data_IF_600092339264
#
_entry.id   IF_600092339264
#
_cell.length_a   1.000
_cell.length_b   1.000
_cell.length_c   1.000
_cell.angle_alpha   90.00
_cell.angle_beta   90.00
_cell.angle_gamma   90.00
#
_symmetry.space_group_name_H-M   'P 1'
#
loop_
_entity.id
_entity.type
_entity.pdbx_description
1 polymer ?
#
# COMPACT_ATOMS: atom_id res chain seq x y z
N UNK A 1 -8.70 -8.47 22.33
CA UNK A 1 -8.78 -7.64 21.52
C UNK A 1 -9.34 -6.03 22.48
N UNK A 2 -8.43 -5.09 22.66
CA UNK A 2 -8.93 -3.92 23.06
C UNK A 2 -10.55 -2.75 22.42
N UNK A 3 -10.86 -2.29 23.46
CA UNK A 3 -11.78 -1.19 22.51
C UNK A 3 -10.84 -0.88 21.78
N UNK A 4 -10.06 -0.32 21.87
CA UNK A 4 -9.15 0.57 20.86
C UNK A 4 -8.44 0.04 19.01
N UNK A 5 -8.48 -1.22 19.25
CA UNK A 5 -8.57 -2.31 18.42
C UNK A 5 -10.18 -1.86 17.39
N UNK A 6 -11.05 -1.87 18.34
CA UNK A 6 -12.54 -1.89 17.47
C UNK A 6 -12.54 -0.43 17.02
N UNK A 7 -12.09 0.49 17.50
CA UNK A 7 -12.42 1.89 16.77
C UNK A 7 -11.58 1.49 15.61
N UNK A 8 -10.23 1.37 15.86
CA UNK A 8 -9.13 1.19 14.47
C UNK A 8 -9.86 0.53 13.29
N UNK A 9 -10.84 -0.43 13.81
CA UNK A 9 -11.31 -1.14 12.97
C UNK A 9 -12.42 -0.22 11.88
N UNK A 10 -13.21 -0.19 12.69
CA UNK A 10 -14.49 1.22 12.17
C UNK A 10 -13.90 2.39 11.81
N UNK A 11 -12.81 2.84 12.18
CA UNK A 11 -12.37 3.90 11.22
C UNK A 11 -12.12 3.75 10.26
N UNK A 12 -11.15 2.50 10.06
CA UNK A 12 -10.48 2.19 8.78
C UNK A 12 -11.29 1.74 7.57
N UNK A 13 -12.90 1.11 8.44
CA UNK A 13 -13.90 0.47 7.10
C UNK A 13 -14.85 1.66 7.02
N UNK A 14 -15.10 3.04 7.41
CA UNK A 14 -15.61 4.16 7.03
C UNK A 14 -14.66 4.83 6.10
N UNK A 15 -13.42 4.90 6.14
CA UNK A 15 -12.54 5.53 5.16
C UNK A 15 -12.19 4.86 3.89
N UNK A 16 -12.35 3.47 4.38
CA UNK A 16 -12.37 2.86 3.00
C UNK A 16 -13.87 3.13 1.87
N UNK A 17 -14.85 3.26 3.04
CA UNK A 17 -16.15 3.12 2.07
C UNK A 17 -15.63 4.48 1.25
N UNK A 18 -14.82 5.89 1.90
CA UNK A 18 -15.06 7.23 1.49
C UNK A 18 -14.37 7.39 0.50
N UNK A 19 -13.29 6.75 0.58
CA UNK A 19 -12.46 6.18 -0.81
C UNK A 19 -12.85 5.84 -1.57
N UNK A 20 -13.42 4.48 -1.47
CA UNK A 20 -14.08 3.53 -3.04
C UNK A 20 -15.19 4.56 -3.49
N UNK A 21 -15.84 6.08 -2.94
CA UNK A 21 -16.44 6.25 -3.60
C UNK A 21 -16.31 7.54 -4.36
N UNK A 22 -15.28 7.94 -3.76
CA UNK A 22 -14.01 9.17 -4.84
C UNK A 22 -13.56 8.66 -5.56
N UNK A 23 -13.92 9.54 -6.69
CA UNK A 23 -13.13 9.15 -7.97
C UNK A 23 -12.27 10.42 -8.65
N UNK A 24 -12.21 11.09 -7.71
CA UNK A 24 -11.18 12.04 -8.15
C UNK A 24 -10.12 12.38 -7.06
N UNK A 25 -8.86 11.94 -8.28
CA UNK A 25 -7.58 11.98 -8.18
C UNK A 25 -6.82 12.52 -7.17
N UNK A 26 -6.80 13.99 -7.55
CA UNK A 26 -6.52 15.22 -6.97
C UNK A 26 -6.75 15.40 -5.90
N UNK A 27 -7.91 15.31 -5.31
CA UNK A 27 -8.75 15.35 -4.16
C UNK A 27 -8.39 14.20 -3.16
N UNK A 28 -7.99 12.67 -3.72
CA UNK A 28 -7.27 12.06 -2.58
C UNK A 28 -5.72 11.84 -2.29
N UNK A 29 -5.24 12.78 -3.37
CA UNK A 29 -3.94 13.34 -3.32
C UNK A 29 -3.86 14.19 -1.94
N UNK A 30 -4.54 15.10 -2.39
CA UNK A 30 -4.94 16.54 -1.09
C UNK A 30 -4.87 15.77 -0.04
N UNK A 31 -6.24 14.60 0.20
CA UNK A 31 -6.39 13.97 1.61
C UNK A 31 -5.20 13.51 1.82
N UNK A 32 -4.46 12.74 1.24
CA UNK A 32 -3.52 12.22 1.57
C UNK A 32 -2.53 12.95 2.46
N UNK A 33 -2.15 14.06 1.82
CA UNK A 33 -1.19 15.16 2.40
C UNK A 33 -1.86 15.60 3.41
N UNK A 34 -3.31 15.83 3.69
CA UNK A 34 -3.87 16.55 5.00
C UNK A 34 -3.81 15.13 6.17
N UNK A 35 -3.51 14.07 5.91
CA UNK A 35 -4.41 12.90 7.03
C UNK A 35 -3.06 12.56 7.16
N UNK A 36 -1.76 12.34 6.90
CA UNK A 36 -0.51 12.00 7.00
C UNK A 36 0.56 12.85 6.97
N UNK A 37 1.84 12.84 7.69
CA UNK A 37 2.80 13.98 8.07
C UNK A 37 3.77 13.20 6.58
N UNK A 38 4.46 14.08 6.62
CA UNK A 38 5.92 14.04 5.27
C UNK A 38 6.28 12.27 5.57
N UNK A 39 6.79 12.12 6.64
CA UNK A 39 7.41 10.93 7.22
C UNK A 39 6.81 9.47 6.74
N UNK A 40 5.03 9.97 7.11
CA UNK A 40 4.08 8.73 6.83
C UNK A 40 3.97 8.49 5.58
N UNK A 41 3.65 9.84 4.67
CA UNK A 41 3.87 9.67 3.36
C UNK A 41 4.75 8.74 2.64
N UNK A 42 6.08 9.45 3.18
CA UNK A 42 7.04 8.24 2.30
C UNK A 42 6.98 7.24 2.51
N UNK A 43 7.12 6.71 3.50
CA UNK A 43 6.94 5.06 4.50
C UNK A 43 5.66 4.52 3.47
N UNK A 44 4.22 5.00 3.61
CA UNK A 44 3.53 4.66 2.46
C UNK A 44 4.09 4.14 0.97
N UNK A 45 4.93 5.29 0.86
CA UNK A 45 5.06 5.60 -0.51
C UNK A 45 6.16 4.18 -1.11
N UNK A 46 7.02 4.45 0.05
CA UNK A 46 7.87 2.87 -0.13
C UNK A 46 7.30 1.46 0.32
N UNK A 47 6.92 1.53 1.12
CA UNK A 47 6.06 -0.10 1.10
C UNK A 47 5.11 -0.13 -0.49
N UNK A 48 4.32 0.93 -0.71
CA UNK A 48 3.89 0.52 -1.90
C UNK A 48 4.95 0.51 -3.93
N UNK A 49 6.19 1.10 -3.62
CA UNK A 49 7.31 0.89 -4.46
C UNK A 49 7.75 -0.70 -4.05
N UNK A 50 8.01 -0.84 -3.06
CA UNK A 50 8.72 -2.11 -2.49
C UNK A 50 7.46 -3.62 -3.00
N UNK A 51 6.52 -3.44 -2.60
CA UNK A 51 5.01 -4.32 -3.04
C UNK A 51 5.28 -4.45 -4.61
N UNK A 52 5.30 -3.56 -5.67
CA UNK A 52 5.57 -3.36 -6.92
C UNK A 52 6.79 -4.21 -7.65
N UNK A 53 8.06 -3.62 -7.07
CA UNK A 53 9.06 -4.16 -6.92
C UNK A 53 9.66 -5.80 -6.75
N UNK A 54 8.71 -6.16 -5.65
CA UNK A 54 8.74 -7.89 -5.61
C UNK A 54 7.44 -8.66 -6.20
N UNK A 55 6.82 -8.29 -6.86
CA UNK A 55 5.75 -8.65 -8.04
C UNK A 55 7.02 -8.68 -9.08
N UNK A 56 7.60 -7.87 -9.36
CA UNK A 56 8.19 -7.77 -11.16
C UNK A 56 9.50 -8.62 -10.59
N UNK A 57 9.69 -9.00 -9.54
CA UNK A 57 10.41 -10.48 -9.14
C UNK A 57 12.03 -9.66 -8.88
N UNK A 58 12.19 -8.47 -8.76
CA UNK A 58 13.38 -7.99 -8.76
C UNK A 58 14.60 -8.62 -7.39
N UNK A 59 15.56 -8.56 -7.50
CA UNK A 59 16.01 -9.36 -6.00
C UNK A 59 15.99 -8.66 -5.10
N UNK A 60 15.98 -9.14 -3.36
CA UNK A 60 15.41 -8.45 -2.26
C UNK A 60 16.70 -7.77 -2.07
N UNK A 61 18.03 -7.97 -2.53
CA UNK A 61 19.09 -6.85 -1.74
C UNK A 61 18.76 -5.94 -2.80
N UNK A 62 18.60 -5.94 -4.07
CA UNK A 62 18.58 -4.42 -5.02
C UNK A 62 17.48 -3.93 -4.64
N UNK A 63 16.42 -4.62 -4.23
CA UNK A 63 15.20 -3.79 -3.61
C UNK A 63 15.67 -3.01 -2.37
N UNK A 64 16.11 -3.29 -1.30
CA UNK A 64 16.62 -2.74 -0.44
C UNK A 64 17.86 -1.91 -0.32
N UNK A 65 18.39 -1.86 -1.47
CA UNK A 65 19.40 -0.74 -1.58
C UNK A 65 18.54 0.07 -2.62
N UNK A 66 17.58 0.15 -3.08
CA UNK A 66 17.24 0.90 -4.20
C UNK A 66 16.43 1.75 -2.88
N UNK A 67 15.17 1.15 -2.48
CA UNK A 67 14.29 2.11 -1.80
C UNK A 67 14.84 2.25 -0.60
N UNK A 68 16.09 1.72 0.49
CA UNK A 68 16.56 1.84 1.57
C UNK A 68 15.63 1.02 2.60
N UNK A 69 14.88 0.17 2.38
CA UNK A 69 14.19 -0.87 3.05
C UNK A 69 15.01 -1.64 4.04
N UNK A 70 14.40 -1.82 4.67
CA UNK A 70 15.16 -2.97 5.57
C UNK A 70 14.34 -4.19 5.29
N UNK A 71 15.78 -5.62 5.66
CA UNK A 71 15.01 -6.78 5.22
C UNK A 71 14.05 -7.49 5.53
N UNK A 72 13.80 -7.10 6.97
CA UNK A 72 12.54 -7.19 7.23
C UNK A 72 11.11 -7.06 6.99
N UNK A 73 10.99 -5.82 6.74
CA UNK A 73 9.45 -4.97 5.59
C UNK A 73 10.16 -5.82 4.62
N UNK A 74 11.12 -5.95 3.80
CA UNK A 74 10.72 -7.11 2.43
C UNK A 74 9.87 -8.17 2.83
N UNK A 75 10.32 -8.85 3.57
CA UNK A 75 10.34 -10.51 4.05
C UNK A 75 8.73 -10.14 4.52
N UNK A 76 8.32 -9.33 5.02
CA UNK A 76 6.88 -9.18 5.41
C UNK A 76 6.28 -8.73 4.34
N UNK A 77 6.23 -8.01 3.12
CA UNK A 77 5.73 -7.92 1.99
C UNK A 77 5.84 -8.87 0.94
N UNK A 78 6.76 -9.46 1.07
CA UNK A 78 7.00 -10.63 0.40
C UNK A 78 5.94 -11.70 0.69
N UNK A 79 5.43 -11.94 2.15
CA UNK A 79 4.66 -13.07 2.52
C UNK A 79 3.35 -12.53 2.42
N UNK A 80 3.04 -11.32 2.58
CA UNK A 80 1.47 -11.04 2.46
C UNK A 80 1.59 -11.09 0.89
N UNK A 81 2.55 -10.64 -0.10
CA UNK A 81 1.65 -10.43 -1.28
C UNK A 81 1.86 -12.31 -1.83
N UNK A 82 2.75 -12.84 -1.30
CA UNK A 82 2.48 -14.58 -1.89
C UNK A 82 0.96 -15.10 -1.30
N UNK A 83 0.18 -14.58 0.00
CA UNK A 83 -0.94 -15.05 0.52
C UNK A 83 -1.64 -14.80 -0.82
N UNK A 84 -2.48 -15.93 -1.05
CA UNK A 84 -3.24 -16.26 -2.03
C UNK A 84 -4.89 -15.05 -2.23
N UNK A 85 -4.82 -14.52 -2.66
CA UNK A 85 -6.29 -13.37 -2.49
C UNK A 85 -6.37 -12.33 -1.45
N UNK A 86 -5.14 -12.01 -1.16
CA UNK A 86 -4.52 -10.72 -0.49
C UNK A 86 -4.81 -9.76 -1.13
N UNK A 87 -4.86 -8.33 0.05
CA UNK A 87 -4.81 -6.87 -0.42
C UNK A 87 -3.90 -7.00 -1.47
N UNK A 88 -2.99 -7.12 -1.35
CA UNK A 88 -1.62 -6.55 -2.25
C UNK A 88 -1.62 -6.88 -3.39
N UNK A 89 -2.53 -8.13 -3.42
CA UNK A 89 -2.02 -9.02 -5.03
C UNK A 89 -3.85 -8.49 -5.47
N UNK A 90 -4.74 -8.52 -4.74
CA UNK A 90 -5.85 -7.96 -5.12
C UNK A 90 -5.57 -6.49 -6.10
N UNK A 91 -4.94 -5.21 -5.30
CA UNK A 91 -4.89 -3.99 -5.43
C UNK A 91 -4.31 -4.29 -6.70
N UNK A 92 -3.24 -4.59 -6.70
CA UNK A 92 -2.23 -4.73 -8.23
C UNK A 92 -2.54 -5.17 -8.95
N UNK A 93 -3.99 -6.00 -9.17
CA UNK A 93 -4.78 -6.65 -9.94
C UNK A 93 -5.33 -5.30 -10.78
N UNK A 94 -5.52 -4.53 -9.96
CA UNK A 94 -6.52 -3.35 -10.10
C UNK A 94 -5.02 -2.43 -11.14
N UNK A 95 -4.11 -2.18 -10.74
CA UNK A 95 -3.11 -1.06 -11.45
C UNK A 95 -2.83 -2.02 -12.74
N UNK A 96 -2.80 -3.08 -12.79
CA UNK A 96 -2.35 -3.47 -14.00
C UNK A 96 -3.50 -2.96 -15.19
N UNK A 97 -5.08 -3.16 -14.56
CA UNK A 97 -5.80 -2.97 -15.71
C UNK A 97 -6.02 -1.57 -15.45
N UNK A 98 -5.24 -0.89 -14.85
CA UNK A 98 -5.67 0.59 -15.25
C UNK A 98 -3.61 0.89 -16.24
N UNK A 99 -2.96 0.54 -16.16
CA UNK A 99 -1.93 0.36 -16.97
C UNK A 99 -2.59 0.11 -18.70
N UNK A 100 -3.12 -1.26 -18.76
CA UNK A 100 -3.95 -1.84 -19.74
C UNK A 100 -4.76 -0.66 -20.42
N UNK A 101 -5.27 -0.21 -20.07
CA UNK A 101 -6.07 1.05 -20.49
C UNK A 101 -5.73 2.31 -21.16
N UNK A 102 -4.22 2.33 -20.80
CA UNK A 102 -3.29 3.61 -21.64
C UNK A 102 -2.59 3.44 -23.23
#
# INVERSE_FOLDING_TARGET
MTVDDERVKKNIEELCRVLAETKDRKLLESFFSCLLTPAERADIAARWALVKALREGKPQREIAKTLGVSLCKITRGSRELKTPGSGFSRILAVLDNLNAKR
#
